data_IF_450878156471
#
_entry.id   IF_450878156471
#
_cell.length_a   1.000
_cell.length_b   1.000
_cell.length_c   1.000
_cell.angle_alpha   90.00
_cell.angle_beta   90.00
_cell.angle_gamma   90.00
#
_symmetry.space_group_name_H-M   'P 1'
#
loop_
_entity.id
_entity.type
_entity.pdbx_description
1 polymer ?
#
# COMPACT_ATOMS: atom_id res chain seq x y z
N UNK A 1 -1.96 -20.79 -13.19
CA UNK A 1 -2.77 -20.98 -12.08
C UNK A 1 -2.92 -22.19 -11.96
N UNK A 2 -2.35 -23.18 -10.93
CA UNK A 2 -2.27 -24.47 -10.63
C UNK A 2 -3.66 -25.00 -10.62
N UNK A 3 -3.79 -26.18 -11.08
CA UNK A 3 -5.08 -26.91 -11.06
C UNK A 3 -5.62 -27.80 -9.97
N UNK A 4 -7.03 -27.38 -9.21
CA UNK A 4 -7.13 -27.95 -7.88
C UNK A 4 -6.71 -29.62 -7.90
N UNK A 5 -6.90 -30.13 -9.03
CA UNK A 5 -6.19 -31.73 -8.62
C UNK A 5 -4.51 -31.56 -8.95
N UNK A 6 -3.87 -30.81 -9.00
CA UNK A 6 -2.28 -31.27 -9.40
C UNK A 6 -1.71 -31.17 -7.87
N UNK A 7 -0.78 -32.30 -7.58
CA UNK A 7 -0.15 -32.69 -6.69
C UNK A 7 0.67 -31.46 -6.27
N UNK A 8 0.94 -30.25 -7.09
CA UNK A 8 1.60 -29.04 -6.73
C UNK A 8 0.43 -27.98 -5.87
N UNK A 9 -1.01 -28.47 -5.75
CA UNK A 9 -1.76 -27.79 -4.76
C UNK A 9 -1.73 -27.63 -3.21
N UNK A 10 -1.33 -28.70 -2.81
CA UNK A 10 -1.21 -28.53 -1.27
C UNK A 10 -0.39 -27.46 -1.07
N UNK A 11 0.85 -26.94 -1.35
CA UNK A 11 1.86 -26.28 -1.76
C UNK A 11 1.80 -24.77 -1.85
N UNK A 12 0.82 -25.05 -2.88
CA UNK A 12 0.72 -23.68 -3.46
C UNK A 12 -0.91 -23.16 -2.37
N UNK A 13 -1.51 -23.78 -1.98
CA UNK A 13 -2.65 -23.45 -1.01
C UNK A 13 -1.81 -23.36 0.22
N UNK A 14 -0.70 -23.88 1.03
CA UNK A 14 0.17 -23.37 1.65
C UNK A 14 0.53 -22.04 1.75
N UNK A 15 1.60 -21.64 0.92
CA UNK A 15 2.02 -20.42 0.56
C UNK A 15 1.23 -19.42 0.46
N UNK A 16 -0.03 -19.78 -0.60
CA UNK A 16 -1.96 -18.33 -0.24
C UNK A 16 -1.65 -18.05 0.95
N UNK A 17 -1.89 -19.23 2.11
CA UNK A 17 -2.21 -19.21 3.44
C UNK A 17 -1.32 -18.09 4.74
N UNK A 18 -0.14 -18.11 4.16
CA UNK A 18 1.52 -17.41 4.73
C UNK A 18 1.01 -15.47 4.13
N UNK A 19 0.00 -15.53 3.73
CA UNK A 19 -0.40 -13.62 3.65
C UNK A 19 -0.96 -13.55 5.16
N UNK A 20 -0.77 -12.29 5.60
CA UNK A 20 -1.22 -12.11 6.40
C UNK A 20 -2.41 -11.32 6.02
N UNK A 21 -3.19 -11.93 7.39
CA UNK A 21 -4.84 -11.45 7.27
C UNK A 21 -5.25 -11.59 6.05
N UNK A 22 -4.92 -12.59 4.93
CA UNK A 22 -5.03 -12.98 4.01
C UNK A 22 -5.23 -12.39 2.50
N UNK A 23 -4.23 -10.87 3.00
CA UNK A 23 -4.01 -9.55 2.13
C UNK A 23 -3.08 -9.71 1.01
N UNK A 24 -3.30 -8.81 0.21
CA UNK A 24 -1.95 -8.75 -1.21
C UNK A 24 -0.72 -8.23 -0.33
N UNK A 25 0.52 -8.92 0.07
CA UNK A 25 1.80 -8.90 0.39
C UNK A 25 2.11 -7.44 -0.41
N UNK A 26 1.61 -7.30 -1.92
CA UNK A 26 2.50 -6.26 -2.69
C UNK A 26 1.41 -4.63 -2.18
N UNK A 27 0.42 -4.76 -1.93
CA UNK A 27 -0.46 -3.46 -1.70
C UNK A 27 -0.89 -3.59 -0.48
N UNK A 28 -1.08 -4.70 -0.09
CA UNK A 28 -1.67 -4.34 1.89
C UNK A 28 -3.20 -4.48 1.72
N UNK A 29 -3.85 -3.97 0.35
CA UNK A 29 -5.59 -4.20 0.36
C UNK A 29 -6.45 -4.80 -0.13
N UNK A 30 -6.06 -5.70 -1.21
CA UNK A 30 -6.52 -6.65 -2.06
C UNK A 30 -6.96 -8.01 -1.37
N UNK A 31 -7.68 -8.68 -1.49
CA UNK A 31 -7.34 -10.15 -1.04
C UNK A 31 -6.79 -10.57 -1.75
N UNK A 32 -5.50 -11.48 -0.90
CA UNK A 32 -4.31 -12.41 -1.85
C UNK A 32 -5.07 -13.73 -2.05
N UNK A 33 -5.30 -14.33 -3.41
CA UNK A 33 -5.96 -14.87 -4.40
C UNK A 33 -5.27 -15.64 -5.61
N UNK A 34 -4.24 -15.21 -5.29
CA UNK A 34 -3.14 -15.96 -6.24
C UNK A 34 -1.61 -15.72 -5.70
N UNK A 35 -0.56 -16.57 -6.42
CA UNK A 35 0.91 -16.42 -6.07
C UNK A 35 1.17 -15.75 -7.07
N UNK A 36 2.06 -14.43 -7.09
CA UNK A 36 2.71 -14.00 -8.09
C UNK A 36 4.37 -14.27 -8.05
N UNK A 37 4.75 -14.62 -9.29
CA UNK A 37 6.00 -14.93 -9.83
C UNK A 37 6.51 -13.41 -9.45
N UNK A 38 7.51 -12.96 -8.94
CA UNK A 38 8.70 -11.94 -8.37
C UNK A 38 9.51 -11.93 -9.88
N UNK A 39 10.15 -12.91 -10.30
CA UNK A 39 10.72 -13.24 -11.72
C UNK A 39 9.90 -13.90 -12.25
N UNK A 40 9.72 -13.36 -13.56
CA UNK A 40 8.47 -14.31 -14.19
C UNK A 40 9.39 -15.51 -14.91
N UNK A 41 8.40 -16.62 -14.30
CA UNK A 41 8.45 -17.96 -15.09
C UNK A 41 8.76 -17.69 -16.84
N UNK A 42 8.75 -16.95 -17.49
CA UNK A 42 9.37 -17.00 -18.68
C UNK A 42 10.58 -17.02 -18.98
N UNK A 43 11.28 -16.13 -18.37
CA UNK A 43 12.77 -15.66 -18.14
C UNK A 43 13.59 -16.11 -17.76
N UNK A 44 12.75 -16.83 -16.61
CA UNK A 44 13.51 -17.67 -15.55
C UNK A 44 12.95 -19.06 -14.77
N UNK A 45 12.74 -19.82 -15.37
CA UNK A 45 11.72 -21.39 -15.54
C UNK A 45 12.20 -21.77 -14.48
N UNK A 46 13.16 -21.84 -13.79
CA UNK A 46 14.16 -22.55 -12.95
C UNK A 46 13.62 -21.86 -11.33
N UNK A 47 13.03 -20.61 -11.47
CA UNK A 47 12.93 -19.87 -9.83
C UNK A 47 10.92 -20.53 -10.38
N UNK A 48 10.48 -20.66 -11.04
CA UNK A 48 9.12 -20.99 -11.27
C UNK A 48 8.17 -21.84 -10.09
N UNK A 49 8.98 -22.38 -9.21
CA UNK A 49 8.17 -23.22 -8.40
C UNK A 49 9.42 -22.87 -6.92
N UNK A 50 10.21 -21.96 -6.93
CA UNK A 50 10.77 -21.61 -5.93
C UNK A 50 10.21 -20.82 -4.86
N UNK A 51 9.68 -21.05 -3.78
CA UNK A 51 9.07 -20.39 -2.64
C UNK A 51 9.65 -18.95 -2.16
N UNK A 52 10.45 -18.28 -2.35
CA UNK A 52 11.43 -17.19 -2.29
C UNK A 52 10.74 -16.42 -3.99
N UNK A 53 10.31 -17.08 -4.88
CA UNK A 53 10.39 -16.27 -5.98
C UNK A 53 8.43 -15.84 -5.63
N UNK A 54 7.46 -16.85 -5.12
CA UNK A 54 6.08 -16.80 -4.90
C UNK A 54 5.53 -15.86 -3.81
N UNK A 55 4.76 -15.10 -4.06
CA UNK A 55 4.33 -14.22 -2.86
C UNK A 55 2.69 -13.95 -3.22
N UNK A 56 2.37 -14.19 -2.40
CA UNK A 56 1.03 -14.04 -1.84
C UNK A 56 0.22 -12.75 -2.85
N UNK A 57 -0.41 -12.63 -3.95
CA UNK A 57 -1.17 -11.16 -4.01
C UNK A 57 -2.70 -11.57 -4.79
N UNK A 58 -3.25 -10.33 -4.30
CA UNK A 58 -4.36 -10.24 -5.33
C UNK A 58 -4.20 -10.14 -6.76
N UNK A 59 -5.37 -10.06 -7.68
CA UNK A 59 -5.29 -10.77 -9.19
C UNK A 59 -4.64 -9.55 -10.08
N UNK A 60 -5.25 -8.35 -9.28
CA UNK A 60 -5.05 -7.27 -9.96
C UNK A 60 -3.45 -6.81 -9.97
N UNK A 61 -2.66 -6.95 -8.75
CA UNK A 61 -1.30 -6.71 -8.55
C UNK A 61 -0.76 -7.91 -9.79
N UNK A 62 -1.22 -8.77 -9.24
CA UNK A 62 -0.13 -10.17 -10.27
C UNK A 62 -0.65 -9.60 -11.80
N UNK A 63 -1.77 -9.09 -12.24
CA UNK A 63 -1.85 -9.01 -13.90
C UNK A 63 -1.12 -7.99 -13.91
N UNK A 64 -1.34 -6.14 -13.11
CA UNK A 64 -0.23 -5.02 -13.13
C UNK A 64 1.58 -5.07 -13.31
N UNK A 65 2.05 -6.19 -12.47
CA UNK A 65 3.27 -6.25 -12.39
C UNK A 65 3.35 -7.40 -13.74
N UNK A 66 2.45 -8.52 -14.09
CA UNK A 66 2.81 -8.94 -15.23
C UNK A 66 3.72 -9.86 -15.65
N UNK A 67 4.88 -10.21 -16.68
CA UNK A 67 5.66 -10.41 -16.92
C UNK A 67 7.19 -9.86 -16.71
N UNK A 68 6.75 -9.11 -16.00
CA UNK A 68 8.38 -7.97 -16.07
C UNK A 68 9.69 -8.51 -15.42
N UNK A 69 10.10 -8.20 -16.84
CA UNK A 69 11.72 -8.89 -16.28
C UNK A 69 13.15 -7.63 -15.77
N UNK A 70 12.83 -7.03 -14.77
CA UNK A 70 13.66 -6.13 -14.56
C UNK A 70 15.08 -6.08 -14.73
N UNK A 71 16.09 -5.84 -15.69
CA UNK A 71 17.22 -5.81 -15.61
C UNK A 71 18.17 -4.89 -14.68
N UNK A 72 17.67 -4.49 -14.26
CA UNK A 72 18.71 -3.49 -12.80
C UNK A 72 17.99 -3.45 -11.17
N UNK A 73 18.27 -3.50 -10.54
CA UNK A 73 18.15 -3.42 -8.99
C UNK A 73 17.12 -2.36 -8.77
N UNK A 74 16.86 -1.22 -9.34
CA UNK A 74 15.79 -0.03 -9.55
C UNK A 74 14.89 -0.92 -9.89
N UNK A 75 15.26 -1.22 -11.45
CA UNK A 75 13.45 -1.65 -12.16
C UNK A 75 12.74 -2.46 -11.19
N UNK A 76 12.89 -2.83 -10.30
CA UNK A 76 12.03 -4.23 -9.51
C UNK A 76 11.23 -3.30 -8.95
N UNK A 77 9.92 -3.85 -8.25
CA UNK A 77 9.17 -3.66 -7.23
C UNK A 77 9.73 -3.53 -6.39
N UNK A 78 8.74 -3.87 -5.09
CA UNK A 78 9.16 -4.12 -3.89
C UNK A 78 9.11 -5.74 -3.53
N UNK A 79 9.87 -6.32 -3.03
CA UNK A 79 9.76 -7.82 -2.74
C UNK A 79 9.17 -7.89 -1.63
N UNK A 80 8.42 -8.25 -1.04
CA UNK A 80 7.87 -8.18 0.55
C UNK A 80 8.85 -8.67 1.64
N UNK A 81 9.52 -10.07 1.02
CA UNK A 81 10.90 -11.04 1.76
C UNK A 81 11.96 -10.17 1.84
N UNK A 82 12.30 -9.68 1.19
CA UNK A 82 13.46 -9.01 1.06
C UNK A 82 13.66 -7.48 1.13
N UNK A 83 12.68 -6.54 0.65
CA UNK A 83 12.86 -5.51 0.97
C UNK A 83 12.01 -4.79 2.65
N UNK A 84 12.08 -5.30 3.60
CA UNK A 84 11.98 -4.66 4.71
C UNK A 84 12.30 -3.42 5.10
N UNK A 85 13.48 -3.12 4.93
CA UNK A 85 14.12 -2.04 5.07
C UNK A 85 13.21 -0.84 4.47
N UNK A 86 12.76 -0.75 3.80
CA UNK A 86 11.61 0.51 3.31
C UNK A 86 10.68 0.84 4.10
N UNK A 87 10.31 -0.14 5.12
CA UNK A 87 9.63 0.18 6.14
C UNK A 87 10.08 1.53 7.63
N UNK A 88 11.69 1.27 7.31
CA UNK A 88 12.58 2.29 7.96
C UNK A 88 12.14 3.74 7.49
N UNK A 89 11.33 3.86 6.47
CA UNK A 89 11.19 5.17 6.29
C UNK A 89 9.86 5.14 5.80
N UNK A 90 9.36 6.40 5.94
CA UNK A 90 7.77 7.16 5.21
C UNK A 90 7.88 7.35 3.96
N UNK A 91 7.42 6.48 2.90
CA UNK A 91 7.37 7.09 1.76
C UNK A 91 6.26 6.93 1.25
N UNK A 92 4.94 6.84 1.77
CA UNK A 92 3.85 7.18 1.12
C UNK A 92 3.11 7.67 2.01
N UNK A 93 2.30 8.69 1.19
CA UNK A 93 1.98 10.50 1.53
C UNK A 93 0.55 10.32 1.08
N UNK A 94 -0.41 11.15 1.84
CA UNK A 94 -1.73 11.43 1.30
C UNK A 94 -1.38 13.33 1.67
N UNK A 95 -2.29 13.60 -0.19
CA UNK A 95 -2.08 14.95 0.13
C UNK A 95 -3.60 15.46 0.35
N UNK A 96 -3.82 16.27 1.11
CA UNK A 96 -4.94 17.14 0.84
C UNK A 96 -5.25 18.02 0.17
N UNK A 97 -6.49 18.13 -1.15
CA UNK A 97 -6.22 19.96 -1.55
C UNK A 97 -7.80 20.52 -0.51
N UNK A 98 -7.31 21.29 -0.26
CA UNK A 98 -8.80 22.44 -0.26
C UNK A 98 -9.67 23.03 -0.93
N UNK A 99 -10.13 23.87 -0.46
CA UNK A 99 -11.09 24.31 -1.62
C UNK A 99 -10.50 25.23 -2.40
N UNK A 100 -10.95 25.39 -4.42
CA UNK A 100 -12.99 25.07 -4.28
C UNK A 100 -12.79 23.44 -4.50
N UNK A 101 -12.00 22.71 -4.92
CA UNK A 101 -11.51 21.35 -5.08
C UNK A 101 -11.33 20.56 -4.09
N UNK A 102 -11.82 20.43 -2.79
CA UNK A 102 -11.76 19.19 -1.91
C UNK A 102 -11.12 18.18 -2.72
N UNK A 103 -9.75 17.56 -2.30
CA UNK A 103 -9.34 16.36 -2.98
C UNK A 103 -8.72 15.32 -1.89
N UNK A 104 -8.82 14.00 -2.04
CA UNK A 104 -7.60 13.05 -1.39
C UNK A 104 -6.68 12.79 -2.71
N UNK A 105 -5.28 12.38 -2.87
CA UNK A 105 -4.47 11.99 -3.68
C UNK A 105 -3.37 11.28 -2.62
N UNK A 106 -2.93 9.86 -3.23
CA UNK A 106 -2.25 8.83 -2.92
C UNK A 106 -0.45 9.30 -3.87
N UNK A 107 0.78 9.32 -3.04
CA UNK A 107 1.48 9.60 -3.56
C UNK A 107 2.59 8.52 -3.05
N UNK A 108 3.87 8.21 -3.60
CA UNK A 108 4.96 7.66 -3.15
C UNK A 108 5.75 9.00 -3.15
N UNK A 109 6.46 9.18 -2.06
CA UNK A 109 7.54 10.42 -2.01
C UNK A 109 8.78 10.21 -0.68
N UNK A 110 9.66 9.25 -1.33
CA UNK A 110 10.97 8.76 -0.89
C UNK A 110 11.53 10.35 0.10
N UNK A 111 11.59 9.68 1.37
CA UNK A 111 12.61 10.91 2.03
C UNK A 111 13.67 10.98 1.46
N UNK A 112 14.78 12.33 1.60
CA UNK A 112 16.43 12.67 0.89
C UNK A 112 17.12 11.52 1.42
N UNK A 113 17.06 11.06 2.42
CA UNK A 113 17.81 10.24 3.26
C UNK A 113 17.64 8.64 2.79
N UNK A 114 17.25 8.28 2.09
CA UNK A 114 16.25 6.89 1.49
C UNK A 114 17.67 6.66 0.39
N UNK A 115 18.11 5.42 0.64
CA UNK A 115 18.82 5.08 -0.37
C UNK A 115 18.41 4.76 -1.79
N UNK A 116 19.42 4.96 -2.70
CA UNK A 116 18.04 5.60 -4.25
C UNK A 116 17.76 4.11 -4.72
N UNK A 117 18.29 3.18 -4.95
CA UNK A 117 17.52 1.74 -5.33
C UNK A 117 16.73 1.35 -4.34
N UNK A 118 16.30 1.97 -3.58
CA UNK A 118 15.09 1.32 -2.46
C UNK A 118 13.78 2.80 -3.02
N UNK A 119 14.61 4.21 -2.85
CA UNK A 119 13.63 5.07 -3.87
C UNK A 119 13.17 4.93 -5.05
N UNK A 120 13.67 4.37 -5.88
CA UNK A 120 13.54 3.85 -7.20
C UNK A 120 12.57 2.78 -6.90
N UNK A 121 13.22 1.80 -6.15
CA UNK A 121 12.07 0.15 -6.09
C UNK A 121 10.32 0.94 -5.47
N UNK A 122 10.23 2.35 -4.50
CA UNK A 122 9.00 2.42 -4.03
C UNK A 122 8.21 2.78 -5.31
N UNK A 123 9.08 4.04 -5.96
CA UNK A 123 8.29 4.61 -7.00
C UNK A 123 8.04 3.61 -8.11
N UNK A 124 8.82 2.80 -8.24
CA UNK A 124 8.29 1.56 -9.23
C UNK A 124 7.06 0.55 -8.80
N UNK A 125 7.51 0.28 -7.50
CA UNK A 125 6.20 -0.79 -6.97
C UNK A 125 5.17 0.33 -7.33
N UNK A 126 4.71 1.62 -6.49
CA UNK A 126 3.47 2.58 -6.51
C UNK A 126 3.17 2.51 -8.32
N UNK A 127 3.89 2.97 -8.85
CA UNK A 127 3.38 3.60 -10.31
C UNK A 127 2.96 1.79 -11.25
N UNK A 128 3.79 1.07 -10.78
CA UNK A 128 3.23 -0.80 -11.57
C UNK A 128 1.78 -1.04 -11.02
N UNK A 129 1.62 -0.85 -9.58
CA UNK A 129 0.83 -1.76 -9.01
C UNK A 129 -0.47 -0.85 -9.20
N UNK A 130 -0.46 0.70 -9.71
CA UNK A 130 -1.37 1.73 -9.59
C UNK A 130 -1.56 1.35 -8.26
N UNK A 131 -1.12 1.88 -7.32
CA UNK A 131 -1.44 2.12 -5.81
C UNK A 131 -2.17 3.34 -5.65
N UNK A 132 -2.49 4.63 -6.02
CA UNK A 132 -3.11 5.48 -6.02
C UNK A 132 -4.49 5.08 -6.75
N UNK A 133 -4.60 4.23 -7.85
CA UNK A 133 -6.51 3.94 -7.92
C UNK A 133 -6.26 3.38 -6.59
N UNK A 134 -5.91 2.56 -6.27
CA UNK A 134 -6.27 1.49 -5.28
C UNK A 134 -6.78 2.08 -4.08
N UNK A 135 -6.02 3.23 -3.28
CA UNK A 135 -6.07 3.65 -2.49
C UNK A 135 -6.87 4.92 -2.14
N UNK A 136 -7.68 5.60 -3.36
CA UNK A 136 -7.96 7.09 -3.54
C UNK A 136 -9.39 6.38 -3.21
N UNK A 137 -10.10 5.38 -3.63
CA UNK A 137 -11.35 5.34 -3.33
C UNK A 137 -11.54 4.97 -1.88
N UNK A 138 -10.61 4.26 -0.93
CA UNK A 138 -10.45 3.58 0.54
C UNK A 138 -10.81 5.23 1.35
N UNK A 139 -10.57 6.56 0.91
CA UNK A 139 -10.25 7.79 1.70
C UNK A 139 -12.09 8.28 1.91
N UNK A 140 -12.68 8.08 1.61
CA UNK A 140 -14.19 8.38 1.25
C UNK A 140 -15.17 8.03 2.60
N UNK A 141 -15.20 6.70 2.40
CA UNK A 141 -15.44 6.08 3.47
C UNK A 141 -15.60 6.08 4.67
N UNK A 142 -14.00 6.62 4.87
CA UNK A 142 -12.52 6.81 5.83
C UNK A 142 -13.36 7.62 6.51
N UNK A 143 -13.19 9.14 5.69
CA UNK A 143 -13.60 10.29 6.21
C UNK A 143 -14.75 10.59 6.43
N UNK A 144 -15.45 10.00 6.19
CA UNK A 144 -17.48 10.13 6.80
C UNK A 144 -17.37 9.57 8.34
N UNK A 145 -17.17 8.40 8.09
CA UNK A 145 -16.56 7.70 9.21
C UNK A 145 -16.12 8.62 10.64
N UNK A 146 -14.95 9.09 10.38
CA UNK A 146 -13.95 10.34 10.94
C UNK A 146 -15.03 11.92 11.05
N UNK A 147 -15.44 12.02 10.21
CA UNK A 147 -15.95 13.74 10.43
C UNK A 147 -17.14 13.02 11.34
N UNK A 148 -17.77 11.94 11.86
CA UNK A 148 -18.84 11.90 13.24
C UNK A 148 -17.75 11.90 14.16
N UNK A 149 -16.39 11.48 14.50
CA UNK A 149 -15.77 11.63 16.02
C UNK A 149 -14.93 12.51 15.96
N UNK A 150 -14.14 13.55 14.97
CA UNK A 150 -13.78 15.18 14.71
C UNK A 150 -15.36 15.76 15.45
N UNK A 151 -16.21 15.60 15.04
CA UNK A 151 -17.37 16.86 15.70
C UNK A 151 -17.71 16.27 17.12
N UNK A 152 -17.09 15.49 17.85
CA UNK A 152 -17.22 15.30 18.67
C UNK A 152 -15.99 15.77 19.70
N UNK A 153 -14.53 16.42 19.11
CA UNK A 153 -13.67 16.62 19.96
C UNK A 153 -13.84 18.10 20.08
N UNK A 154 -12.99 18.86 20.46
CA UNK A 154 -12.61 20.52 20.72
C UNK A 154 -11.75 20.42 19.33
N UNK A 155 -11.68 21.90 18.58
CA UNK A 155 -10.76 21.86 17.23
C UNK A 155 -9.69 21.26 17.61
N UNK A 156 -8.98 22.12 18.77
CA UNK A 156 -7.65 22.30 18.98
C UNK A 156 -7.01 20.78 19.44
N UNK A 157 -7.99 20.02 19.51
CA UNK A 157 -7.42 18.51 19.66
C UNK A 157 -7.70 17.47 18.50
N UNK A 158 -8.33 18.00 17.32
CA UNK A 158 -8.32 17.37 15.98
C UNK A 158 -7.04 16.78 15.62
N UNK A 159 -6.33 17.81 15.61
CA UNK A 159 -4.51 17.57 14.97
C UNK A 159 -4.10 15.84 15.69
N UNK A 160 -3.79 16.47 16.78
CA UNK A 160 -3.26 15.14 17.68
C UNK A 160 -4.27 13.96 17.59
N UNK A 161 -5.74 14.16 17.94
CA UNK A 161 -6.21 12.55 17.49
C UNK A 161 -5.88 12.18 15.92
N UNK A 162 -5.72 12.95 15.24
CA UNK A 162 -5.64 12.40 13.38
C UNK A 162 -4.11 12.00 13.99
N UNK A 163 -2.99 12.41 14.23
CA UNK A 163 -1.62 12.24 14.86
C UNK A 163 -1.77 10.84 15.43
N UNK A 164 -1.83 10.34 16.74
CA UNK A 164 -2.67 9.09 17.22
C UNK A 164 -2.88 8.03 16.21
N UNK A 165 -4.13 8.46 15.55
CA UNK A 165 -4.77 7.43 14.63
C UNK A 165 -3.72 6.71 13.82
N UNK A 166 -2.91 8.10 13.26
CA UNK A 166 -1.41 8.05 11.80
C UNK A 166 -0.72 6.83 12.70
N UNK A 167 -0.55 7.06 14.07
CA UNK A 167 0.75 6.12 14.84
C UNK A 167 0.16 4.93 14.86
N UNK A 168 -1.13 4.41 15.68
CA UNK A 168 -1.85 3.50 15.79
C UNK A 168 -1.82 2.47 14.24
N UNK A 169 -1.85 3.26 12.96
CA UNK A 169 -1.77 2.64 11.69
C UNK A 169 -0.25 2.11 11.92
N UNK A 170 0.42 2.96 11.91
CA UNK A 170 2.34 2.85 11.87
C UNK A 170 3.16 1.62 12.28
N UNK A 171 2.15 1.14 13.53
CA UNK A 171 3.12 0.34 14.39
C UNK A 171 2.80 -1.37 13.65
N UNK A 172 1.54 -1.45 12.69
CA UNK A 172 1.65 -2.47 11.78
C UNK A 172 2.95 -2.13 10.49
N UNK A 173 2.37 -1.22 10.30
CA UNK A 173 2.86 -0.62 8.98
C UNK A 173 2.61 0.87 8.38
N UNK A 174 3.83 1.85 8.35
CA UNK A 174 4.31 2.87 8.37
C UNK A 174 3.70 3.32 6.83
N UNK A 175 3.79 2.83 6.05
CA UNK A 175 3.07 2.96 4.75
C UNK A 175 1.99 2.10 4.17
N UNK A 176 1.23 2.16 5.41
CA UNK A 176 -0.09 1.60 4.82
C UNK A 176 -0.78 2.87 4.54
N UNK A 177 -2.19 2.63 3.86
CA UNK A 177 -2.92 3.82 3.14
C UNK A 177 -3.68 4.64 4.47
N UNK A 178 -3.92 3.88 5.94
CA UNK A 178 -4.63 4.84 6.63
C UNK A 178 -3.35 5.46 7.56
N UNK A 179 -1.91 4.98 7.37
CA UNK A 179 -1.16 5.33 8.43
C UNK A 179 -0.97 7.27 7.55
N UNK A 180 -0.52 6.74 6.04
CA UNK A 180 -0.38 7.82 4.86
C UNK A 180 -1.88 8.83 4.86
N UNK A 181 -3.10 8.19 5.10
CA UNK A 181 -4.09 9.32 5.59
C UNK A 181 -4.10 10.31 6.38
N UNK A 182 -4.07 9.67 7.50
CA UNK A 182 -4.04 10.06 8.62
C UNK A 182 -3.08 11.55 8.87
N UNK A 183 -2.05 10.88 8.42
CA UNK A 183 -0.55 11.80 8.62
C UNK A 183 -0.60 13.16 7.85
N UNK A 184 -1.68 12.94 6.20
CA UNK A 184 -1.33 14.17 5.53
C UNK A 184 -3.12 14.77 6.17
N UNK A 185 -3.85 14.35 6.92
CA UNK A 185 -5.19 15.10 7.36
C UNK A 185 -4.72 15.85 8.65
N UNK A 186 -3.24 15.26 9.29
CA UNK A 186 -2.87 16.14 10.84
C UNK A 186 -2.12 17.02 10.46
N UNK A 187 -1.64 17.27 9.12
CA UNK A 187 -0.54 17.77 9.19
C UNK A 187 -1.60 18.92 7.90
N UNK A 188 -2.87 18.81 7.48
CA UNK A 188 -3.71 20.12 6.46
C UNK A 188 -4.27 20.99 7.54
N UNK A 189 -3.44 21.81 7.68
CA UNK A 189 -4.43 23.10 8.67
C UNK A 189 -6.10 23.25 8.23
N UNK A 190 -6.03 23.48 7.13
CA UNK A 190 -7.79 23.93 6.02
C UNK A 190 -8.27 22.46 6.68
N UNK A 191 -7.82 21.10 6.80
CA UNK A 191 -8.73 19.97 7.37
C UNK A 191 -9.01 20.05 8.59
N UNK A 192 -8.05 20.15 9.24
CA UNK A 192 -8.28 20.20 10.97
C UNK A 192 -9.28 21.30 11.57
N UNK A 193 -9.09 22.20 10.81
CA UNK A 193 -9.90 23.66 11.21
C UNK A 193 -11.58 23.28 10.30
N UNK A 194 -11.13 23.08 9.15
CA UNK A 194 -12.92 23.14 8.53
C UNK A 194 -13.30 21.66 7.32
N UNK A 195 -12.17 21.28 6.96
CA UNK A 195 -12.64 20.09 6.35
C UNK A 195 -13.29 18.79 6.72
N UNK A 196 -12.77 18.55 7.91
CA UNK A 196 -13.67 17.62 8.62
C UNK A 196 -14.97 18.04 8.65
N UNK A 197 -15.88 19.15 8.65
CA UNK A 197 -17.09 19.41 8.27
C UNK A 197 -17.65 19.60 6.55
N UNK A 198 -16.63 19.59 5.41
CA UNK A 198 -17.32 18.83 4.37
C UNK A 198 -17.69 17.70 4.34
N UNK A 199 -18.49 17.52 3.26
CA UNK A 199 -19.29 16.63 2.73
C UNK A 199 -18.58 15.85 1.74
N UNK A 200 -18.05 14.76 2.01
CA UNK A 200 -16.59 13.62 2.04
C UNK A 200 -17.30 12.79 1.08
N UNK A 201 -17.45 12.76 -0.25
CA UNK A 201 -18.21 12.22 -1.54
C UNK A 201 -16.96 11.00 -1.82
#
# INVERSE_FOLDING_TARGET
MVPKRSSGRDFYDQLLSEAPDGRCALCGQGLADTLDHQLPKTAYPLLAVTPANLVPTCRDCNFYKGEQAPATAEEQTLHPYFDGHVHDYVWLTARIAGPPEPAISFHATPPPDMPPVWAARVLRHFTTLKLARLYNPQAGPELRSLSRSLHRLPPKEIPEHLRERAADWAEENPNCWQAALYRGLAESTWYAEEGYKEPWH
#
